data_IF_701420776403
#
_entry.id   IF_701420776403
#
_cell.length_a   1.000
_cell.length_b   1.000
_cell.length_c   1.000
_cell.angle_alpha   90.00
_cell.angle_beta   90.00
_cell.angle_gamma   90.00
#
_symmetry.space_group_name_H-M   'P 1'
#
loop_
_entity.id
_entity.type
_entity.pdbx_description
1 polymer ?
#
# COMPACT_ATOMS: atom_id res chain seq x y z
N UNK A 1 14.57 -6.07 21.32
CA UNK A 1 15.66 -6.98 20.47
C UNK A 1 15.63 -6.66 18.12
N UNK A 2 14.55 -5.57 18.17
CA UNK A 2 14.18 -5.75 17.00
C UNK A 2 15.11 -4.40 16.14
N UNK A 3 16.19 -3.85 17.52
CA UNK A 3 16.55 -2.48 16.97
C UNK A 3 17.99 -2.85 16.92
N UNK A 4 18.62 -3.90 16.71
CA UNK A 4 20.28 -3.86 16.57
C UNK A 4 21.41 -3.89 15.45
N UNK A 5 20.15 -3.87 14.02
CA UNK A 5 20.44 -3.72 12.95
C UNK A 5 19.53 -2.97 11.64
N UNK A 6 20.18 -2.26 11.09
CA UNK A 6 19.42 -1.16 10.20
C UNK A 6 18.25 -2.00 9.62
N UNK A 7 16.88 -1.47 10.48
CA UNK A 7 16.37 -2.08 9.95
C UNK A 7 15.52 -0.80 8.75
N UNK A 8 14.25 -1.53 7.84
CA UNK A 8 13.83 -1.07 6.98
C UNK A 8 12.34 -2.14 6.73
N UNK A 9 11.09 -1.51 7.29
CA UNK A 9 10.12 -2.78 7.04
C UNK A 9 9.01 -1.85 5.85
N UNK A 10 8.70 -2.50 5.27
CA UNK A 10 7.56 -2.40 4.55
C UNK A 10 6.12 -3.21 4.97
N UNK A 11 5.39 -2.73 5.35
CA UNK A 11 3.96 -3.24 5.60
C UNK A 11 2.65 -3.21 4.44
N UNK A 12 2.76 -4.62 4.09
CA UNK A 12 1.76 -4.52 3.00
C UNK A 12 0.25 -4.79 3.62
N UNK A 13 -0.88 -3.56 3.72
CA UNK A 13 -2.10 -4.06 4.25
C UNK A 13 -1.89 -3.03 5.05
N UNK A 14 -3.12 -2.25 5.22
CA UNK A 14 -3.45 -1.46 6.50
C UNK A 14 -3.71 -2.34 7.30
N UNK A 15 -3.10 -2.34 8.44
CA UNK A 15 -3.45 -2.38 10.06
C UNK A 15 -2.37 -1.48 11.00
N UNK A 16 -2.81 -0.26 11.19
CA UNK A 16 -2.35 -0.02 12.01
C UNK A 16 -2.31 -0.71 13.74
N UNK A 17 -1.33 -1.07 13.81
CA UNK A 17 -0.72 -1.52 15.33
C UNK A 17 -0.80 -0.28 16.00
N UNK A 18 -1.53 -0.03 16.75
CA UNK A 18 -1.24 1.28 18.02
C UNK A 18 -0.85 0.73 18.76
N UNK A 19 -0.15 -0.30 19.37
CA UNK A 19 0.44 -0.82 20.68
C UNK A 19 1.49 -2.17 20.26
N UNK A 20 2.47 -1.39 19.67
CA UNK A 20 3.83 -1.71 20.20
C UNK A 20 4.58 -1.25 21.84
N UNK A 21 4.70 -2.27 22.75
CA UNK A 21 5.37 -1.91 23.72
C UNK A 21 6.47 -1.45 23.50
N UNK A 22 7.06 -0.19 22.98
CA UNK A 22 8.17 0.65 23.15
C UNK A 22 8.10 0.72 24.90
N UNK A 23 9.49 -0.20 25.22
CA UNK A 23 9.75 0.15 26.58
C UNK A 23 10.73 1.39 25.93
N UNK A 24 10.34 2.85 26.03
CA UNK A 24 10.50 3.73 26.24
C UNK A 24 12.02 4.49 26.91
N UNK A 25 13.74 4.46 26.63
CA UNK A 25 14.19 4.74 27.96
C UNK A 25 13.76 6.52 28.00
N UNK A 26 13.81 6.50 29.19
CA UNK A 26 13.35 7.67 29.68
C UNK A 26 14.80 8.70 29.27
N UNK A 27 14.54 9.88 28.73
CA UNK A 27 15.36 11.13 28.02
C UNK A 27 14.02 11.81 27.49
N UNK A 28 14.19 13.04 28.76
CA UNK A 28 13.46 14.73 28.66
C UNK A 28 13.56 14.97 27.28
N UNK A 29 12.76 15.51 26.82
CA UNK A 29 12.79 15.77 25.06
C UNK A 29 13.21 16.89 25.54
N UNK A 30 14.00 17.29 24.66
CA UNK A 30 14.83 18.60 24.50
C UNK A 30 13.02 19.45 23.73
N UNK A 31 12.97 20.98 24.71
CA UNK A 31 12.26 22.10 24.26
C UNK A 31 12.65 22.08 22.82
N UNK A 32 11.96 22.36 21.42
CA UNK A 32 11.80 22.75 20.08
C UNK A 32 10.92 23.90 20.86
N UNK A 33 11.68 25.22 20.30
CA UNK A 33 10.79 26.41 20.27
C UNK A 33 9.55 26.34 18.69
N UNK A 34 8.59 26.28 18.89
CA UNK A 34 7.65 26.24 17.45
C UNK A 34 7.73 27.44 16.62
N UNK A 35 7.78 27.10 15.71
CA UNK A 35 8.01 27.72 14.08
C UNK A 35 6.65 28.84 14.45
N UNK A 36 7.21 30.34 14.07
CA UNK A 36 6.71 31.34 14.14
C UNK A 36 5.94 31.40 12.65
N UNK A 37 4.94 31.16 12.30
CA UNK A 37 4.23 31.31 11.30
C UNK A 37 4.46 32.99 10.87
N UNK A 38 4.69 32.99 9.37
CA UNK A 38 5.01 34.23 8.46
C UNK A 38 3.11 34.88 8.87
N UNK A 39 2.86 36.13 9.18
CA UNK A 39 1.95 37.00 8.93
C UNK A 39 1.42 37.26 7.43
N UNK A 40 0.45 37.16 6.92
CA UNK A 40 -0.21 37.37 5.78
C UNK A 40 0.35 38.67 4.83
N UNK A 41 0.27 38.34 3.59
CA UNK A 41 0.89 38.96 2.18
C UNK A 41 -0.13 39.94 2.25
N UNK A 42 -0.28 41.66 2.14
CA UNK A 42 -1.05 42.16 1.84
C UNK A 42 -1.05 42.39 -0.11
N UNK A 43 -2.77 42.02 -0.08
CA UNK A 43 -2.91 42.41 -1.44
C UNK A 43 -2.57 43.91 -1.83
N UNK A 44 -2.04 44.42 -3.09
CA UNK A 44 -1.46 45.03 -3.77
C UNK A 44 -2.02 45.50 -5.32
N UNK A 45 -2.88 46.26 -5.61
CA UNK A 45 -3.83 46.32 -6.73
C UNK A 45 -2.98 46.83 -8.08
N UNK A 46 -3.68 46.35 -9.17
CA UNK A 46 -2.62 46.49 -10.45
C UNK A 46 -3.12 48.17 -10.60
N UNK A 47 -1.78 48.85 -11.40
CA UNK A 47 -2.12 50.07 -12.12
C UNK A 47 -1.05 49.95 -12.96
N UNK A 48 -1.75 50.06 -14.70
CA UNK A 48 -1.03 50.54 -15.90
C UNK A 48 -0.33 51.03 -15.95
N UNK A 49 0.77 51.25 -17.04
CA UNK A 49 1.51 52.28 -17.58
C UNK A 49 3.17 52.18 -17.91
N UNK A 50 3.31 51.98 -19.47
CA UNK A 50 3.79 52.33 -20.12
C UNK A 50 5.03 51.69 -20.58
N UNK A 51 5.46 50.78 -21.50
CA UNK A 51 6.51 50.49 -22.40
C UNK A 51 7.73 51.54 -22.56
N UNK A 52 8.95 51.62 -22.52
CA UNK A 52 10.09 51.83 -23.68
C UNK A 52 10.96 50.39 -23.76
N UNK A 53 11.33 49.92 -24.88
CA UNK A 53 12.04 50.11 -26.02
C UNK A 53 13.65 49.41 -24.93
N UNK A 54 13.88 48.51 -25.63
CA UNK A 54 15.47 47.71 -26.35
C UNK A 54 16.84 48.45 -25.49
N UNK A 55 17.40 47.68 -24.67
CA UNK A 55 18.83 47.40 -24.98
C UNK A 55 19.68 45.95 -25.33
N UNK A 56 20.31 45.48 -25.59
CA UNK A 56 20.84 44.70 -26.47
C UNK A 56 21.96 43.71 -25.70
N UNK A 57 21.58 42.49 -25.78
CA UNK A 57 22.58 41.59 -25.86
C UNK A 57 24.40 41.46 -25.11
N UNK A 58 24.67 41.04 -23.90
CA UNK A 58 25.68 40.48 -23.98
C UNK A 58 25.69 39.14 -23.65
N UNK A 59 26.43 38.21 -24.47
CA UNK A 59 26.59 37.13 -23.94
C UNK A 59 27.38 36.26 -22.82
N UNK A 60 26.55 36.32 -21.74
CA UNK A 60 27.13 35.57 -20.56
C UNK A 60 26.50 35.00 -19.97
N UNK A 61 27.24 33.53 -20.06
CA UNK A 61 26.91 31.96 -19.93
C UNK A 61 26.21 31.41 -18.97
N UNK A 62 24.68 30.92 -19.60
CA UNK A 62 23.95 30.08 -18.29
C UNK A 62 24.31 29.72 -16.78
N UNK A 63 24.30 29.84 -16.17
CA UNK A 63 24.34 29.04 -14.92
C UNK A 63 24.09 28.16 -14.95
N UNK A 64 24.88 26.94 -15.09
CA UNK A 64 24.45 25.36 -14.94
C UNK A 64 23.50 25.47 -13.71
N UNK A 65 22.09 24.99 -14.06
CA UNK A 65 21.38 24.86 -12.93
C UNK A 65 22.20 23.29 -12.07
N UNK A 66 22.67 23.68 -11.20
CA UNK A 66 23.19 23.19 -10.19
C UNK A 66 21.46 22.01 -10.04
N UNK A 67 21.90 20.87 -10.14
CA UNK A 67 21.01 20.25 -9.74
C UNK A 67 20.79 19.75 -8.49
N UNK A 68 19.72 20.27 -7.92
CA UNK A 68 19.86 19.72 -6.11
C UNK A 68 19.51 18.39 -5.94
N UNK A 69 21.06 17.71 -5.33
CA UNK A 69 21.28 16.38 -5.40
C UNK A 69 21.14 16.69 -3.76
N UNK A 70 20.90 17.57 -2.77
CA UNK A 70 21.60 17.97 -1.10
C UNK A 70 20.70 17.61 -0.50
N UNK A 71 19.10 17.80 -0.92
CA UNK A 71 18.50 16.72 -0.16
C UNK A 71 18.65 15.81 0.95
N UNK A 72 18.52 14.64 0.62
CA UNK A 72 18.92 13.58 1.33
C UNK A 72 20.22 14.00 2.38
N UNK A 73 21.46 14.58 2.22
CA UNK A 73 22.47 13.92 2.90
C UNK A 73 22.27 14.78 4.31
N UNK A 74 21.44 16.16 4.58
CA UNK A 74 21.51 16.31 5.56
C UNK A 74 20.36 15.48 6.72
N UNK A 75 19.31 14.87 5.97
CA UNK A 75 18.60 13.77 6.56
C UNK A 75 19.54 12.50 7.55
N UNK A 76 20.01 12.18 5.97
CA UNK A 76 20.85 10.79 6.51
C UNK A 76 22.12 10.88 7.59
N UNK A 77 22.80 12.42 7.53
CA UNK A 77 23.86 12.77 8.87
C UNK A 77 22.83 12.70 9.90
N UNK A 78 21.60 12.88 10.05
CA UNK A 78 20.64 13.24 11.46
C UNK A 78 20.98 11.82 11.98
N UNK A 79 20.04 10.83 10.84
CA UNK A 79 20.12 9.71 11.26
C UNK A 79 21.01 8.93 11.63
N UNK A 80 22.41 8.84 11.29
CA UNK A 80 23.48 8.93 11.68
C UNK A 80 23.93 9.01 13.24
N UNK A 81 23.77 10.17 13.58
CA UNK A 81 24.13 10.99 14.37
C UNK A 81 22.96 10.92 15.43
N UNK A 82 21.63 10.37 15.35
CA UNK A 82 20.40 10.32 16.21
C UNK A 82 19.65 9.24 16.16
N UNK A 83 18.87 8.06 17.07
CA UNK A 83 17.99 6.91 16.80
C UNK A 83 16.71 7.51 16.73
N UNK A 84 16.63 7.47 15.18
CA UNK A 84 15.13 7.42 14.87
C UNK A 84 14.35 6.43 14.64
N UNK A 85 13.16 6.79 14.92
CA UNK A 85 11.82 5.71 13.86
C UNK A 85 11.30 6.74 12.86
N UNK A 86 11.17 6.62 11.89
CA UNK A 86 10.13 7.37 10.95
C UNK A 86 9.39 6.14 10.11
N UNK A 87 7.89 6.89 10.39
CA UNK A 87 7.15 6.11 9.74
C UNK A 87 6.57 6.56 8.70
N UNK A 88 6.48 6.51 7.47
CA UNK A 88 5.38 6.82 6.06
C UNK A 88 4.43 6.32 5.99
N UNK A 89 3.09 7.03 5.88
CA UNK A 89 1.90 6.25 5.59
C UNK A 89 1.15 6.30 4.72
N UNK A 90 0.78 5.32 3.89
CA UNK A 90 -0.14 5.51 2.70
C UNK A 90 1.13 5.75 1.23
N UNK A 91 2.02 5.07 1.36
CA UNK A 91 3.04 5.19 0.29
C UNK A 91 2.85 4.88 -0.78
N UNK A 92 1.17 4.13 -1.26
CA UNK A 92 1.05 4.02 -2.02
C UNK A 92 0.27 5.06 -3.25
N UNK A 93 0.25 6.44 -2.37
CA UNK A 93 -0.23 7.77 -2.65
C UNK A 93 1.16 8.62 -3.64
N UNK A 94 2.25 7.86 -3.89
CA UNK A 94 3.42 9.00 -4.25
C UNK A 94 3.11 7.45 -5.80
N UNK A 95 2.23 7.20 -6.11
CA UNK A 95 2.73 5.84 -6.98
C UNK A 95 1.48 6.37 -8.15
N UNK A 96 1.64 6.24 -9.77
CA UNK A 96 0.86 6.34 -10.76
C UNK A 96 -0.07 5.20 -11.05
N UNK A 97 -1.73 5.83 -10.96
CA UNK A 97 -2.32 5.04 -11.27
C UNK A 97 -2.44 4.45 -12.61
N UNK A 98 -3.31 3.58 -13.03
CA UNK A 98 -2.91 3.45 -14.58
C UNK A 98 -1.51 2.20 -14.90
N UNK A 99 -0.72 2.22 -13.85
CA UNK A 99 0.55 1.93 -14.23
C UNK A 99 0.96 0.93 -13.80
N UNK A 100 1.66 -0.27 -14.25
CA UNK A 100 2.38 -1.58 -13.24
C UNK A 100 2.61 -0.37 -11.57
N UNK A 101 2.74 -1.11 -10.57
CA UNK A 101 2.90 -1.28 -9.43
C UNK A 101 4.49 -0.36 -9.23
N UNK A 102 4.81 0.48 -8.36
CA UNK A 102 5.55 0.62 -7.73
C UNK A 102 6.41 1.87 -9.00
N UNK A 103 5.49 2.23 -10.12
CA UNK A 103 5.87 3.72 -10.85
C UNK A 103 5.52 4.76 -10.51
N UNK A 104 6.35 5.91 -9.84
CA UNK A 104 6.10 6.86 -9.06
C UNK A 104 5.09 7.72 -10.19
N UNK A 105 4.41 8.55 -9.59
CA UNK A 105 3.83 10.08 -10.12
C UNK A 105 4.83 10.79 -10.86
N UNK A 106 4.82 11.87 -11.79
CA UNK A 106 5.49 12.59 -11.81
C UNK A 106 6.05 13.86 -10.92
N UNK A 107 7.40 14.11 -10.19
CA UNK A 107 7.39 15.01 -9.44
C UNK A 107 7.98 13.81 -7.98
N UNK A 108 7.71 12.75 -8.01
CA UNK A 108 8.04 11.75 -6.84
C UNK A 108 9.23 10.64 -7.18
N UNK A 109 9.76 10.75 -8.18
CA UNK A 109 10.41 9.42 -8.60
C UNK A 109 11.92 9.93 -7.76
N UNK A 110 12.03 10.64 -6.67
CA UNK A 110 13.04 10.56 -6.10
C UNK A 110 12.81 10.53 -4.53
N UNK A 111 11.90 9.77 -4.26
CA UNK A 111 11.57 8.76 -2.99
C UNK A 111 12.05 7.24 -3.25
N UNK A 112 12.41 6.82 -4.76
CA UNK A 112 12.81 5.79 -5.09
C UNK A 112 14.90 5.84 -4.44
N UNK A 113 15.23 7.06 -5.21
CA UNK A 113 16.66 6.98 -4.63
C UNK A 113 16.95 7.51 -3.09
N UNK A 114 15.61 7.79 -2.70
CA UNK A 114 15.65 8.14 -1.11
C UNK A 114 15.59 6.56 -0.19
N UNK A 115 14.78 5.91 -0.47
CA UNK A 115 14.38 4.48 0.27
C UNK A 115 15.68 3.59 -0.69
N UNK A 116 16.28 3.53 -1.45
CA UNK A 116 17.46 3.06 -1.82
C UNK A 116 18.68 3.62 -0.86
N UNK A 117 19.15 4.91 -0.65
CA UNK A 117 19.78 5.54 -0.35
C UNK A 117 19.59 5.12 1.53
N UNK A 118 18.48 4.75 1.97
CA UNK A 118 18.28 4.87 3.60
C UNK A 118 18.69 3.12 3.59
N UNK A 119 18.36 2.60 2.89
CA UNK A 119 18.16 0.75 2.98
C UNK A 119 20.00 0.57 2.79
N UNK A 120 20.96 1.21 1.81
CA UNK A 120 22.12 1.05 1.66
C UNK A 120 22.88 1.47 2.76
N UNK A 121 22.39 3.04 3.48
CA UNK A 121 23.36 3.72 4.39
C UNK A 121 23.24 2.89 5.86
N UNK A 122 24.63 2.74 6.10
CA UNK A 122 24.78 2.58 7.53
C UNK A 122 24.13 4.03 8.15
N UNK A 123 23.44 3.61 8.97
CA UNK A 123 22.20 4.84 10.24
C UNK A 123 22.40 3.74 11.54
N UNK A 124 22.06 4.56 12.19
CA UNK A 124 21.27 3.97 13.68
C UNK A 124 19.97 3.66 13.95
N UNK A 125 18.44 4.73 12.93
CA UNK A 125 17.65 4.76 12.53
C UNK A 125 16.83 3.94 12.25
N UNK A 126 15.75 4.01 12.35
CA UNK A 126 14.49 3.01 11.21
C UNK A 126 13.64 3.50 10.54
N UNK A 127 13.32 3.02 9.46
CA UNK A 127 12.67 3.79 8.38
C UNK A 127 11.34 2.82 8.41
N UNK A 128 10.02 2.78 8.92
CA UNK A 128 8.67 2.11 8.38
C UNK A 128 8.17 2.44 7.23
N UNK A 129 7.66 1.81 6.30
CA UNK A 129 6.99 2.26 4.89
C UNK A 129 5.24 1.55 5.42
N UNK A 130 4.49 1.80 5.39
CA UNK A 130 3.42 1.71 5.40
C UNK A 130 2.43 1.97 3.76
N UNK A 131 2.43 0.85 3.38
CA UNK A 131 1.56 0.32 2.03
C UNK A 131 0.97 -0.57 1.87
N UNK A 132 -0.21 -0.72 0.83
CA UNK A 132 -0.49 -2.03 0.07
C UNK A 132 0.26 -2.14 -1.13
N UNK A 133 0.97 -1.01 -1.85
CA UNK A 133 1.80 -1.40 -2.85
C UNK A 133 3.59 -1.36 -2.60
N UNK A 134 4.02 -2.37 -2.55
CA UNK A 134 4.86 -2.47 -2.44
C UNK A 134 6.41 -1.36 -3.43
N UNK A 135 7.20 -0.54 -2.93
CA UNK A 135 7.77 -0.16 -3.89
C UNK A 135 9.07 -1.13 -4.76
N UNK A 136 9.25 -0.89 -6.05
CA UNK A 136 10.45 -1.80 -6.86
C UNK A 136 11.59 -2.00 -5.97
N UNK A 137 12.10 -0.60 -5.71
CA UNK A 137 13.43 -0.97 -4.85
C UNK A 137 13.64 -1.66 -3.45
N UNK A 138 12.42 -1.49 -3.15
CA UNK A 138 12.36 -2.34 -1.34
C UNK A 138 12.36 -3.75 -1.88
N UNK A 139 11.55 -3.78 -3.16
CA UNK A 139 11.51 -5.68 -3.71
C UNK A 139 12.71 -5.86 -4.30
N UNK A 140 13.79 -4.89 -4.83
CA UNK A 140 14.42 -5.44 -5.20
C UNK A 140 15.71 -5.47 -3.83
N UNK A 141 15.75 -4.40 -2.89
CA UNK A 141 16.73 -4.50 -1.80
C UNK A 141 16.49 -5.77 -0.79
N UNK A 142 15.48 -6.15 -0.57
CA UNK A 142 15.11 -7.13 0.42
C UNK A 142 15.97 -8.51 0.42
N UNK A 143 15.91 -9.39 1.36
CA UNK A 143 16.53 -9.78 1.36
C UNK A 143 16.72 -10.41 2.82
N UNK A 144 17.37 -12.12 2.98
CA UNK A 144 17.41 -12.81 4.21
C UNK A 144 18.45 -12.08 4.98
N UNK A 145 19.90 -11.71 4.65
CA UNK A 145 20.68 -10.90 4.56
C UNK A 145 20.70 -9.44 4.34
N UNK A 146 19.84 -8.63 4.61
CA UNK A 146 19.47 -7.47 3.64
C UNK A 146 18.98 -6.61 4.97
N UNK A 147 19.72 -5.16 5.25
CA UNK A 147 18.98 -4.29 6.09
C UNK A 147 17.32 -3.94 5.85
N UNK A 148 16.56 -4.60 4.39
CA UNK A 148 15.53 -4.45 3.90
C UNK A 148 14.81 -5.66 4.07
N UNK A 149 13.85 -5.55 5.15
CA UNK A 149 12.51 -6.32 4.78
C UNK A 149 11.19 -5.86 4.75
N UNK A 150 10.31 -6.70 4.26
CA UNK A 150 8.91 -6.54 3.85
C UNK A 150 8.03 -7.57 4.80
N UNK A 151 7.08 -7.05 5.77
CA UNK A 151 6.29 -7.77 6.41
C UNK A 151 5.02 -7.58 5.60
N UNK A 152 4.16 -8.82 5.10
CA UNK A 152 3.02 -9.06 4.37
C UNK A 152 2.44 -9.32 5.48
N UNK A 153 1.59 -8.28 6.48
CA UNK A 153 0.24 -8.41 7.73
C UNK A 153 -0.46 -9.59 6.94
N UNK A 154 -1.11 -10.44 7.76
CA UNK A 154 -1.81 -11.59 6.88
C UNK A 154 -2.86 -11.16 8.12
N UNK A 155 -4.63 -11.49 7.60
CA UNK A 155 -5.57 -11.21 8.53
C UNK A 155 -5.14 -11.55 10.04
N UNK A 156 -6.34 -11.27 10.73
CA UNK A 156 -6.31 -11.68 12.20
C UNK A 156 -7.05 -13.46 12.05
N UNK A 157 -6.19 -13.86 13.14
CA UNK A 157 -7.04 -15.60 13.05
C UNK A 157 -7.55 -15.28 14.29
N UNK A 158 -7.48 -16.15 15.39
CA UNK A 158 -9.00 -16.54 16.44
C UNK A 158 -9.60 -15.20 17.14
N UNK A 159 -8.47 -14.15 16.78
CA UNK A 159 -8.47 -12.92 17.59
C UNK A 159 -9.66 -11.69 17.21
N UNK A 160 -9.71 -12.06 15.83
CA UNK A 160 -10.92 -11.75 15.26
C UNK A 160 -12.03 -11.18 16.03
N UNK A 161 -12.52 -12.95 16.44
CA UNK A 161 -13.60 -13.07 17.43
C UNK A 161 -13.84 -11.63 18.67
N UNK A 162 -13.01 -11.03 18.36
CA UNK A 162 -12.86 -10.35 19.76
C UNK A 162 -14.06 -9.04 19.02
N UNK A 163 -13.73 -8.54 17.75
CA UNK A 163 -14.71 -7.92 17.13
C UNK A 163 -16.20 -8.15 16.91
N UNK A 164 -16.04 -9.19 16.67
CA UNK A 164 -17.57 -10.05 16.49
C UNK A 164 -18.54 -9.93 17.85
N UNK A 165 -17.72 -10.25 18.68
CA UNK A 165 -18.30 -9.99 20.43
C UNK A 165 -18.17 -8.11 20.73
N UNK A 166 -17.35 -7.39 20.59
CA UNK A 166 -17.79 -5.78 20.92
C UNK A 166 -18.65 -5.40 20.16
N UNK A 167 -18.87 -6.15 18.63
CA UNK A 167 -20.34 -5.94 17.69
C UNK A 167 -22.11 -6.42 18.36
N UNK A 168 -21.35 -7.83 19.44
CA UNK A 168 -22.50 -8.33 20.12
C UNK A 168 -23.24 -9.65 18.91
N UNK A 169 -22.75 -9.86 17.68
CA UNK A 169 -22.76 -10.71 17.34
C UNK A 169 -23.24 -11.99 17.64
N UNK A 170 -23.96 -13.06 17.48
CA UNK A 170 -24.52 -13.96 17.76
C UNK A 170 -23.85 -15.50 17.70
N UNK A 171 -23.85 -16.56 17.43
CA UNK A 171 -23.68 -18.11 17.39
C UNK A 171 -21.55 -18.21 16.63
N UNK A 172 -21.35 -17.86 18.52
CA UNK A 172 -19.65 -17.65 18.22
C UNK A 172 -19.38 -18.88 17.41
N UNK A 173 -19.91 -19.66 17.35
CA UNK A 173 -19.06 -21.41 16.44
C UNK A 173 -19.28 -21.28 14.79
N UNK A 174 -19.81 -19.93 14.51
CA UNK A 174 -19.92 -19.44 13.00
C UNK A 174 -18.99 -18.46 13.01
N UNK A 175 -18.50 -17.94 13.89
CA UNK A 175 -17.34 -16.77 13.52
C UNK A 175 -15.70 -17.01 13.00
N UNK A 176 -16.29 -18.58 12.87
CA UNK A 176 -14.38 -18.89 12.54
C UNK A 176 -14.61 -18.69 10.52
N UNK A 177 -15.87 -18.76 10.20
CA UNK A 177 -16.64 -19.40 8.74
C UNK A 177 -16.31 -17.69 8.34
N UNK A 178 -16.78 -16.35 8.68
CA UNK A 178 -16.74 -15.07 8.86
C UNK A 178 -14.99 -14.75 8.26
N UNK A 179 -14.34 -15.37 9.40
CA UNK A 179 -12.83 -14.76 9.31
C UNK A 179 -12.29 -15.34 8.19
N UNK A 180 -12.93 -16.81 7.68
CA UNK A 180 -12.16 -17.29 6.32
C UNK A 180 -13.04 -16.49 5.17
N UNK A 181 -13.98 -16.34 5.50
CA UNK A 181 -14.20 -15.62 3.98
C UNK A 181 -13.87 -14.10 3.89
N UNK A 182 -13.68 -13.48 5.12
CA UNK A 182 -13.13 -12.30 4.82
C UNK A 182 -11.26 -12.45 5.43
N UNK A 183 -10.82 -13.37 5.05
CA UNK A 183 -9.52 -13.44 5.38
C UNK A 183 -8.85 -12.71 6.25
N UNK A 184 -9.54 -13.03 7.60
CA UNK A 184 -9.74 -12.13 8.71
C UNK A 184 -8.82 -10.48 9.02
N UNK A 185 -9.40 -9.94 7.48
CA UNK A 185 -9.27 -8.78 7.73
C UNK A 185 -9.73 -7.55 8.84
N UNK A 186 -9.57 -7.20 9.70
CA UNK A 186 -9.82 -6.21 10.41
C UNK A 186 -11.24 -5.20 10.12
N UNK A 187 -10.61 -4.61 9.11
CA UNK A 187 -11.53 -3.37 8.76
C UNK A 187 -12.71 -4.36 8.26
N UNK A 188 -12.73 -5.17 7.45
CA UNK A 188 -13.65 -6.11 6.54
C UNK A 188 -14.40 -6.73 7.58
N UNK A 189 -14.21 -7.17 8.54
CA UNK A 189 -14.80 -7.99 9.55
C UNK A 189 -15.59 -6.84 10.40
N UNK A 190 -15.07 -5.83 10.48
CA UNK A 190 -15.56 -5.07 11.25
C UNK A 190 -17.05 -4.34 10.53
N UNK A 191 -16.76 -4.01 9.22
CA UNK A 191 -18.00 -3.46 8.29
C UNK A 191 -19.01 -3.99 7.64
N UNK A 192 -18.32 -5.76 8.09
CA UNK A 192 -19.10 -7.32 7.90
C UNK A 192 -20.28 -7.38 9.32
N UNK A 193 -19.35 -6.79 10.16
CA UNK A 193 -20.00 -7.55 11.54
C UNK A 193 -21.20 -6.08 12.03
N UNK A 194 -21.23 -5.20 11.62
CA UNK A 194 -21.69 -3.56 11.59
C UNK A 194 -23.19 -4.27 10.89
N UNK A 195 -22.71 -4.41 9.58
CA UNK A 195 -23.83 -5.15 8.90
C UNK A 195 -24.97 -5.84 9.38
N UNK A 196 -23.93 -6.94 9.84
CA UNK A 196 -25.16 -8.16 10.42
C UNK A 196 -25.55 -7.73 11.91
N UNK A 197 -25.18 -7.20 12.58
CA UNK A 197 -25.93 -6.25 13.26
C UNK A 197 -27.05 -5.47 13.04
N UNK A 198 -26.64 -4.49 12.37
CA UNK A 198 -28.12 -3.88 11.80
C UNK A 198 -28.83 -4.24 10.84
N UNK A 199 -28.68 -5.30 10.22
CA UNK A 199 -29.61 -5.92 9.32
C UNK A 199 -30.21 -7.61 9.53
N UNK A 200 -29.46 -8.36 10.19
CA UNK A 200 -29.92 -9.22 10.62
C UNK A 200 -30.09 -9.89 12.17
N UNK A 201 -30.21 -8.77 13.15
CA UNK A 201 -29.84 -8.51 14.50
C UNK A 201 -28.99 -9.50 15.24
N UNK A 202 -27.58 -9.21 14.73
CA UNK A 202 -26.60 -10.36 15.28
C UNK A 202 -26.60 -11.61 14.72
N UNK A 203 -27.75 -12.43 13.36
CA UNK A 203 -27.50 -13.45 13.34
C UNK A 203 -26.67 -14.24 12.54
N UNK A 204 -25.57 -14.75 12.75
CA UNK A 204 -24.44 -15.03 11.56
C UNK A 204 -25.08 -15.90 10.80
N UNK A 205 -25.96 -17.28 11.34
CA UNK A 205 -26.50 -18.31 10.64
C UNK A 205 -27.32 -17.59 9.51
N UNK A 206 -28.07 -16.68 9.60
CA UNK A 206 -28.81 -16.36 8.59
C UNK A 206 -28.29 -15.00 7.60
N UNK A 207 -27.20 -14.45 7.91
CA UNK A 207 -26.55 -13.69 6.61
C UNK A 207 -25.49 -14.71 5.80
N UNK A 208 -24.86 -15.95 6.83
CA UNK A 208 -24.45 -16.81 5.76
C UNK A 208 -25.48 -17.75 4.98
N UNK A 209 -26.44 -17.71 5.26
CA UNK A 209 -27.53 -18.26 4.46
C UNK A 209 -27.81 -17.48 3.13
N UNK A 210 -27.49 -16.40 2.30
CA UNK A 210 -27.23 -15.73 1.48
C UNK A 210 -26.03 -16.58 0.93
N UNK A 211 -25.57 -17.15 -0.49
CA UNK A 211 -25.03 -17.63 -1.31
C UNK A 211 -24.16 -16.60 -1.75
N UNK A 212 -24.01 -16.06 -1.31
CA UNK A 212 -23.16 -14.41 -2.36
C UNK A 212 -22.58 -13.69 -1.00
N UNK A 213 -21.42 -13.50 -1.29
CA UNK A 213 -20.41 -12.72 -0.34
C UNK A 213 -20.74 -11.39 -0.06
N UNK A 214 -21.26 -10.76 0.76
CA UNK A 214 -21.63 -9.56 0.99
C UNK A 214 -20.85 -8.33 0.62
N UNK A 215 -20.23 -7.48 -0.36
CA UNK A 215 -19.65 -6.59 -0.17
C UNK A 215 -19.41 -5.33 0.33
N UNK A 216 -21.19 -4.61 0.03
CA UNK A 216 -21.37 -3.39 0.63
C UNK A 216 -20.73 -2.24 0.69
N UNK A 217 -20.13 -1.60 2.02
CA UNK A 217 -19.28 -0.49 1.93
C UNK A 217 -18.01 -0.94 1.59
N UNK A 218 -17.23 -2.33 1.77
CA UNK A 218 -16.76 -2.88 0.82
C UNK A 218 -16.12 -2.68 -0.31
N UNK A 219 -17.10 -2.42 -1.48
CA UNK A 219 -16.86 -2.26 -2.75
C UNK A 219 -16.59 -0.75 -3.35
N UNK A 220 -16.73 0.19 -2.35
CA UNK A 220 -16.20 1.16 -2.52
C UNK A 220 -14.95 1.44 -2.36
N UNK A 221 -14.00 0.64 -1.29
CA UNK A 221 -12.58 0.43 -1.07
C UNK A 221 -11.84 -0.30 -2.08
N UNK A 222 -12.46 -1.05 -2.12
CA UNK A 222 -12.24 -2.47 -3.59
C UNK A 222 -12.26 -1.55 -4.86
N UNK A 223 -13.09 -0.84 -4.91
CA UNK A 223 -12.71 0.19 -6.43
C UNK A 223 -11.78 0.98 -6.45
N UNK A 224 -11.32 1.58 -5.53
CA UNK A 224 -9.76 2.46 -5.10
C UNK A 224 -8.68 1.74 -5.38
N UNK A 225 -8.68 0.34 -5.14
CA UNK A 225 -7.92 -0.45 -5.95
C UNK A 225 -7.27 -0.91 -7.09
N UNK A 226 -8.67 -1.18 -7.67
CA UNK A 226 -9.32 -1.42 -8.80
C UNK A 226 -9.01 -0.40 -10.09
N UNK A 227 -9.01 0.60 -9.62
CA UNK A 227 -8.70 1.67 -10.79
C UNK A 227 -7.58 2.43 -10.70
N UNK A 228 -6.93 1.67 -9.86
CA UNK A 228 -5.04 1.77 -10.32
C UNK A 228 -4.32 0.90 -11.14
N UNK A 229 -5.56 -0.35 -10.98
CA UNK A 229 -4.72 -1.25 -12.13
C UNK A 229 -5.17 -0.94 -13.49
N UNK A 230 -3.53 -1.67 -14.51
CA UNK A 230 -3.78 -1.23 -15.67
C UNK A 230 -4.59 -2.15 -16.56
N UNK A 231 -5.40 -1.52 -17.87
CA UNK A 231 -6.15 -2.82 -18.57
C UNK A 231 -5.81 -4.71 -18.18
N UNK A 232 -4.25 -4.77 -18.58
CA UNK A 232 -3.59 -6.43 -18.43
C UNK A 232 -3.79 -6.76 -17.33
N UNK A 233 -3.66 -6.07 -16.11
CA UNK A 233 -3.84 -6.23 -14.74
C UNK A 233 -5.37 -6.52 -14.30
N UNK A 234 -6.11 -5.84 -15.15
CA UNK A 234 -7.63 -6.66 -14.76
C UNK A 234 -7.86 -7.45 -15.76
N UNK A 235 -7.30 -7.86 -16.53
CA UNK A 235 -7.79 -8.81 -17.38
C UNK A 235 -7.44 -10.35 -16.85
N UNK A 236 -5.88 -9.87 -16.07
CA UNK A 236 -5.00 -11.74 -15.76
C UNK A 236 -5.77 -11.49 -14.19
N UNK A 237 -6.50 -10.68 -13.62
CA UNK A 237 -7.22 -10.73 -12.12
C UNK A 237 -8.62 -11.07 -12.12
N UNK A 238 -9.27 -10.80 -13.97
CA UNK A 238 -10.38 -10.95 -14.14
C UNK A 238 -10.87 -12.69 -14.47
N UNK A 239 -9.50 -13.15 -14.89
CA UNK A 239 -8.91 -14.38 -15.55
C UNK A 239 -9.06 -15.25 -13.96
N UNK A 240 -7.66 -15.01 -13.00
CA UNK A 240 -7.53 -15.61 -11.80
C UNK A 240 -8.90 -15.58 -10.90
N UNK A 241 -10.12 -14.48 -10.89
CA UNK A 241 -11.42 -14.52 -10.32
C UNK A 241 -12.56 -16.04 -11.25
N UNK A 242 -12.24 -16.24 -12.63
CA UNK A 242 -12.90 -17.26 -12.78
C UNK A 242 -12.41 -18.34 -13.29
N UNK A 243 -11.37 -18.81 -12.23
CA UNK A 243 -10.62 -19.83 -12.26
C UNK A 243 -10.63 -20.56 -10.83
N UNK A 244 -11.34 -21.50 -10.80
CA UNK A 244 -11.74 -22.04 -9.38
C UNK A 244 -11.40 -22.43 -8.57
N UNK A 245 -9.54 -22.83 -9.13
CA UNK A 245 -8.41 -23.60 -8.84
C UNK A 245 -7.34 -22.72 -9.18
N UNK A 246 -6.25 -23.03 -8.46
CA UNK A 246 -5.29 -21.80 -8.21
C UNK A 246 -4.66 -22.19 -9.42
N UNK A 247 -4.65 -20.73 -10.06
CA UNK A 247 -3.82 -21.07 -11.63
C UNK A 247 -2.13 -20.98 -11.89
N UNK A 248 -2.05 -21.81 -12.60
CA UNK A 248 -0.58 -22.19 -12.97
C UNK A 248 -0.44 -21.44 -14.03
N UNK A 249 0.44 -20.49 -13.98
CA UNK A 249 0.53 -19.12 -15.64
C UNK A 249 1.48 -20.04 -16.28
N UNK A 250 1.86 -21.53 -16.42
CA UNK A 250 2.55 -21.82 -17.39
C UNK A 250 1.55 -22.01 -18.48
N UNK A 251 0.14 -22.28 -18.30
CA UNK A 251 -1.23 -22.46 -18.81
C UNK A 251 -2.37 -21.26 -18.94
N UNK A 252 -1.33 -20.88 -19.89
CA UNK A 252 -2.22 -19.60 -20.26
C UNK A 252 -3.56 -19.76 -21.25
N UNK A 253 -4.76 -19.16 -20.71
CA UNK A 253 -5.78 -19.38 -21.86
C UNK A 253 -5.57 -18.79 -22.79
N UNK A 254 -6.19 -19.24 -23.88
CA UNK A 254 -6.10 -18.42 -25.06
C UNK A 254 -6.46 -16.80 -25.09
N UNK A 255 -7.69 -17.48 -24.13
CA UNK A 255 -8.50 -15.72 -24.63
C UNK A 255 -7.77 -14.91 -23.56
N UNK A 256 -7.13 -15.07 -23.02
CA UNK A 256 -5.82 -14.15 -22.36
C UNK A 256 -5.38 -12.94 -23.71
N UNK A 257 -5.76 -12.38 -23.69
CA UNK A 257 -4.53 -11.41 -24.77
C UNK A 257 -3.52 -11.10 -24.00
N UNK A 258 -2.05 -11.35 -23.26
CA UNK A 258 -1.77 -11.32 -22.84
C UNK A 258 -0.16 -12.45 -23.45
N UNK A 259 1.02 -11.87 -24.18
CA UNK A 259 1.67 -12.74 -24.12
C UNK A 259 2.71 -13.38 -22.71
N UNK A 260 3.25 -14.36 -22.86
CA UNK A 260 3.76 -14.88 -21.77
C UNK A 260 4.91 -13.83 -21.08
N UNK A 261 5.81 -13.12 -21.71
CA UNK A 261 6.38 -11.83 -20.79
C UNK A 261 5.75 -11.08 -19.92
N UNK A 262 4.78 -10.31 -20.61
CA UNK A 262 3.22 -9.99 -20.36
C UNK A 262 2.90 -9.90 -19.19
N UNK A 263 2.32 -11.04 -18.93
CA UNK A 263 1.60 -11.77 -17.92
C UNK A 263 2.31 -11.92 -16.70
N UNK A 264 3.92 -12.64 -17.06
CA UNK A 264 5.23 -12.50 -16.00
C UNK A 264 5.10 -10.78 -15.27
N UNK A 265 5.08 -10.21 -15.94
CA UNK A 265 5.29 -8.66 -15.78
C UNK A 265 4.28 -8.37 -14.67
N UNK A 266 2.84 -8.43 -15.24
CA UNK A 266 1.38 -8.36 -14.90
C UNK A 266 1.42 -9.01 -13.55
N UNK A 267 1.31 -10.47 -13.54
CA UNK A 267 1.25 -11.22 -11.82
C UNK A 267 2.30 -10.78 -11.03
N UNK A 268 3.61 -10.45 -11.14
CA UNK A 268 5.11 -9.25 -10.85
C UNK A 268 4.06 -8.63 -10.10
N UNK A 269 3.44 -7.26 -10.73
CA UNK A 269 2.67 -6.34 -10.42
C UNK A 269 1.82 -6.60 -9.52
N UNK A 270 0.83 -7.38 -9.47
CA UNK A 270 -0.53 -7.89 -8.84
C UNK A 270 0.11 -8.47 -7.22
N UNK A 271 1.57 -9.07 -7.35
CA UNK A 271 1.92 -9.57 -6.11
C UNK A 271 2.27 -8.61 -5.42
N UNK A 272 2.96 -7.34 -6.03
CA UNK A 272 3.25 -6.12 -5.22
C UNK A 272 2.16 -5.36 -4.76
N UNK A 273 0.96 -5.30 -5.26
CA UNK A 273 -0.09 -5.04 -5.05
C UNK A 273 -0.80 -5.54 -4.36
N UNK A 274 0.01 -6.99 -3.49
CA UNK A 274 -1.09 -7.75 -2.60
C UNK A 274 -2.40 -8.08 -3.44
N UNK A 275 -2.47 -7.84 -4.52
CA UNK A 275 -3.93 -9.16 -4.78
C UNK A 275 -4.04 -10.19 -5.27
N UNK A 276 -2.84 -10.57 -5.28
CA UNK A 276 -2.72 -12.14 -5.43
C UNK A 276 -1.60 -12.95 -4.47
N UNK A 277 -2.41 -13.74 -3.98
CA UNK A 277 -1.68 -14.92 -3.17
C UNK A 277 -0.97 -15.98 -3.95
N UNK A 278 0.11 -16.34 -3.54
CA UNK A 278 1.04 -17.55 -4.29
C UNK A 278 1.08 -19.02 -3.38
N UNK A 279 0.31 -20.10 -4.11
CA UNK A 279 0.47 -21.37 -3.37
C UNK A 279 1.34 -21.91 -4.31
N UNK A 280 2.34 -22.49 -3.42
CA UNK A 280 3.07 -23.89 -3.49
C UNK A 280 2.28 -24.88 -3.81
N UNK A 281 2.02 -25.63 -4.67
CA UNK A 281 1.42 -26.92 -5.20
C UNK A 281 2.94 -28.03 -5.70
N UNK A 282 2.90 -29.16 -6.03
CA UNK A 282 3.95 -30.08 -6.16
C UNK A 282 5.32 -29.20 -6.86
N UNK A 283 5.91 -28.41 -5.96
CA UNK A 283 7.13 -27.10 -5.93
C UNK A 283 6.97 -26.14 -6.86
N UNK A 284 6.06 -25.89 -7.73
CA UNK A 284 5.19 -25.09 -8.41
C UNK A 284 4.54 -24.15 -7.61
N UNK A 285 5.05 -22.71 -8.17
CA UNK A 285 3.67 -21.49 -8.02
C UNK A 285 2.42 -21.54 -8.79
N UNK A 286 1.55 -21.56 -8.12
CA UNK A 286 0.45 -21.32 -8.05
C UNK A 286 -0.43 -20.16 -7.89
N UNK A 287 -0.92 -19.45 -8.63
CA UNK A 287 -1.92 -17.96 -8.12
C UNK A 287 -3.02 -18.29 -7.41
N UNK A 288 -3.46 -17.33 -6.92
CA UNK A 288 -5.10 -17.09 -6.46
C UNK A 288 -5.47 -15.88 -5.88
N UNK A 289 -6.71 -15.76 -5.75
CA UNK A 289 -6.95 -14.64 -5.74
C UNK A 289 -8.20 -14.64 -3.93
N UNK A 290 -8.03 -13.69 -3.07
CA UNK A 290 -8.76 -13.55 -1.73
C UNK A 290 -10.50 -14.03 -2.59
N UNK A 291 -11.28 -14.58 -1.44
CA UNK A 291 -13.17 -14.52 -1.42
C UNK A 291 -13.52 -13.23 -1.58
N UNK A 292 -13.17 -11.80 -1.09
CA UNK A 292 -13.69 -10.83 -1.35
C UNK A 292 -13.48 -10.40 -2.63
N UNK A 293 -11.92 -10.46 -3.16
CA UNK A 293 -11.77 -9.79 -4.27
C UNK A 293 -12.48 -10.38 -5.45
N UNK A 294 -12.17 -12.05 -5.08
CA UNK A 294 -12.99 -12.48 -6.51
C UNK A 294 -14.51 -12.05 -6.69
N UNK A 295 -14.92 -12.21 -5.52
CA UNK A 295 -16.49 -11.55 -5.73
C UNK A 295 -16.67 -10.20 -6.14
N UNK A 296 -15.59 -9.80 -6.01
CA UNK A 296 -16.19 -8.04 -6.35
C UNK A 296 -15.80 -7.92 -8.30
N UNK A 297 -15.03 -8.85 -8.25
CA UNK A 297 -14.03 -9.13 -9.71
C UNK A 297 -15.71 -9.73 -10.58
N UNK A 298 -16.09 -10.45 -10.01
CA UNK A 298 -17.22 -11.42 -10.77
C UNK A 298 -18.19 -10.29 -10.62
N UNK A 299 -18.72 -9.17 -9.53
CA UNK A 299 -20.27 -8.27 -9.65
C UNK A 299 -19.48 -7.42 -10.35
N UNK A 300 -18.49 -6.73 -10.92
CA UNK A 300 -17.99 -5.75 -11.64
C UNK A 300 -18.26 -6.35 -13.13
N UNK A 301 -17.93 -7.35 -13.51
CA UNK A 301 -18.02 -8.07 -14.90
C UNK A 301 -19.44 -8.38 -15.57
N UNK A 302 -20.26 -8.96 -14.54
CA UNK A 302 -21.79 -9.10 -14.70
C UNK A 302 -21.79 -7.81 -15.04
N UNK A 303 -22.00 -6.44 -14.30
CA UNK A 303 -22.80 -5.46 -14.56
C UNK A 303 -22.04 -4.69 -15.43
N UNK A 304 -21.03 -4.96 -16.57
CA UNK A 304 -20.61 -4.85 -17.16
C UNK A 304 -21.28 -5.13 -18.73
N UNK A 305 -22.05 -6.22 -18.60
CA UNK A 305 -22.41 -7.00 -19.89
C UNK A 305 -24.63 -6.67 -19.79
#
# INVERSE_FOLDING_TARGET
ELCKTHCFYTIQSGVIIKNLPLKAPSVPAPSVPAPSVPAAYPEERATTGGLPQKERATTGGLPQKERATTGGLPLLEYLRSHRCLIILDDIQTIFSSGQLAGNYQPGYENYGAFFKQIAESSHNSCLILLSWEKPREIAALEGENRPCKSLQLNGLGPEAQEIFREKGLAEPEKWSELIDLYRGNPLWLNIVATLIQDLFGGSVSEFLSYDTLFLGDLESLLHQHFDRLTASEQQAIAWLANTPEPADISKIPENLQLSPPELLKVMQSLGRRSLVETVKHNGRSHFTIGPVIREYIINKTRNKN
#
